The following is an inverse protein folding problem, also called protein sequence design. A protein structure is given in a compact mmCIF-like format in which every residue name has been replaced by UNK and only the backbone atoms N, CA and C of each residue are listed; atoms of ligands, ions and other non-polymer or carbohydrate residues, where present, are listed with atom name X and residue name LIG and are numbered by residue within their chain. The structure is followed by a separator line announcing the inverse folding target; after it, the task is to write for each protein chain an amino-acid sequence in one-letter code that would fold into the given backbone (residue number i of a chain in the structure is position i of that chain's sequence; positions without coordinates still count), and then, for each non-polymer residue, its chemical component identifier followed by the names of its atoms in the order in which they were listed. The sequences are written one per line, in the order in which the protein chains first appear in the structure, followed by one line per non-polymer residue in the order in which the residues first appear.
data_IF_018033939461
#
_entry.id   IF_018033939461
#
_cell.length_a   1.000
_cell.length_b   1.000
_cell.length_c   1.000
_cell.angle_alpha   90.00
_cell.angle_beta   90.00
_cell.angle_gamma   90.00
#
_symmetry.space_group_name_H-M   'P 1'
#
loop_
_entity.id
_entity.type
_entity.pdbx_description
1 polymer ?
#
# COMPACT_ATOMS: atom_id res chain seq x y z
N UNK A 1 23.01 -2.09 -15.81
CA UNK A 1 23.01 -1.75 -14.09
C UNK A 1 22.98 -3.11 -13.67
N UNK A 2 24.00 -3.10 -12.85
CA UNK A 2 23.96 -4.36 -11.87
C UNK A 2 22.11 -4.59 -11.09
N UNK A 3 21.78 -5.52 -10.85
CA UNK A 3 20.51 -6.32 -10.53
C UNK A 3 20.18 -5.31 -9.07
N UNK A 4 21.43 -5.03 -8.64
CA UNK A 4 21.31 -4.66 -7.02
C UNK A 4 20.96 -3.15 -6.68
N UNK A 5 21.44 -2.44 -7.98
CA UNK A 5 21.28 -1.38 -8.45
C UNK A 5 20.24 -0.38 -7.68
N UNK A 6 20.57 0.68 -6.71
CA UNK A 6 19.32 1.60 -6.02
C UNK A 6 18.46 2.05 -6.64
N UNK A 7 17.32 2.72 -6.50
CA UNK A 7 16.40 3.94 -6.72
C UNK A 7 17.73 5.12 -6.87
N UNK A 8 18.79 5.35 -6.06
CA UNK A 8 19.67 6.33 -6.05
C UNK A 8 20.66 6.24 -6.82
N UNK A 9 21.22 4.88 -7.12
CA UNK A 9 22.27 4.87 -8.08
C UNK A 9 21.61 4.81 -9.41
N UNK A 10 20.33 4.04 -9.48
CA UNK A 10 19.78 4.56 -10.95
C UNK A 10 19.76 6.16 -11.33
N UNK A 11 18.95 6.97 -10.68
CA UNK A 11 19.04 8.21 -11.10
C UNK A 11 20.43 8.98 -10.98
N UNK A 12 21.02 8.98 -10.18
CA UNK A 12 22.70 9.34 -10.53
C UNK A 12 22.96 8.76 -11.92
N UNK A 13 23.00 7.36 -12.27
CA UNK A 13 23.29 7.36 -13.75
C UNK A 13 22.57 8.14 -14.85
N UNK A 14 20.89 8.16 -14.81
CA UNK A 14 20.48 8.83 -15.41
C UNK A 14 21.30 10.14 -15.78
N UNK A 15 21.23 10.73 -14.84
CA UNK A 15 21.26 11.94 -14.96
C UNK A 15 22.96 12.80 -15.61
N UNK A 16 23.82 11.41 -15.11
CA UNK A 16 25.12 12.00 -15.79
C UNK A 16 25.27 11.43 -17.31
N UNK A 17 24.04 10.57 -17.59
CA UNK A 17 23.59 10.08 -19.08
C UNK A 17 22.61 11.55 -20.20
N UNK A 18 22.47 12.24 -19.18
CA UNK A 18 20.96 13.13 -20.18
C UNK A 18 21.21 14.64 -19.83
N UNK A 19 22.84 14.79 -19.02
CA UNK A 19 23.31 15.96 -19.00
C UNK A 19 22.42 17.30 -18.56
N UNK A 20 21.37 16.79 -17.43
CA UNK A 20 20.98 17.32 -16.86
C UNK A 20 21.48 18.40 -15.98
N UNK A 21 21.33 19.63 -15.74
CA UNK A 21 21.57 20.53 -14.87
C UNK A 21 21.29 20.57 -13.29
N UNK A 22 20.09 20.02 -13.09
CA UNK A 22 19.15 19.77 -11.86
C UNK A 22 20.28 18.85 -10.90
N UNK A 23 20.21 19.03 -10.41
CA UNK A 23 20.81 17.69 -8.68
C UNK A 23 19.82 16.97 -8.61
N UNK A 24 20.46 15.44 -8.23
CA UNK A 24 19.93 14.47 -7.71
C UNK A 24 19.19 14.24 -7.12
N UNK A 25 19.09 15.23 -6.15
CA UNK A 25 17.16 15.53 -5.59
C UNK A 25 16.28 15.78 -6.23
N UNK A 26 16.27 16.52 -7.40
CA UNK A 26 15.05 17.18 -8.02
C UNK A 26 14.28 16.12 -8.95
N UNK A 27 14.94 15.00 -8.85
CA UNK A 27 14.25 13.56 -9.60
C UNK A 27 13.83 11.97 -9.26
N UNK A 28 13.05 11.43 -9.31
CA UNK A 28 12.58 10.69 -8.96
C UNK A 28 11.97 9.57 -9.93
N UNK A 29 11.64 8.40 -9.32
CA UNK A 29 11.34 6.92 -10.22
C UNK A 29 10.01 6.97 -9.54
N UNK A 30 9.24 7.09 -10.87
CA UNK A 30 7.33 6.30 -10.56
C UNK A 30 7.47 4.99 -10.69
N UNK A 31 7.16 3.84 -10.22
CA UNK A 31 6.35 2.46 -10.76
C UNK A 31 4.79 2.94 -11.28
N UNK A 32 4.40 2.25 -12.24
CA UNK A 32 3.00 2.70 -13.17
C UNK A 32 2.93 1.00 -13.11
N UNK A 33 1.75 -0.16 -11.83
CA UNK A 33 1.28 -0.65 -12.06
C UNK A 33 -0.23 -0.74 -12.50
N UNK A 34 -0.81 -1.31 -13.26
CA UNK A 34 -2.31 -1.35 -13.63
C UNK A 34 -3.00 -0.33 -13.12
N UNK A 35 -2.60 0.68 -13.68
CA UNK A 35 -3.26 2.36 -13.86
C UNK A 35 -2.68 2.65 -12.37
N UNK A 36 -2.34 2.22 -11.54
CA UNK A 36 -2.09 2.62 -10.15
C UNK A 36 -0.77 3.42 -10.18
N UNK A 37 -0.26 4.12 -9.54
CA UNK A 37 1.43 4.92 -9.51
C UNK A 37 1.87 4.93 -8.04
N UNK A 38 3.04 4.75 -8.13
CA UNK A 38 3.67 4.57 -7.00
C UNK A 38 5.33 5.35 -7.10
N UNK A 39 5.73 6.24 -5.96
CA UNK A 39 6.82 6.64 -6.17
C UNK A 39 8.02 5.70 -5.30
N UNK A 40 8.84 5.46 -6.23
CA UNK A 40 10.02 4.61 -5.06
C UNK A 40 11.16 5.20 -4.45
N UNK A 41 11.42 4.60 -2.99
CA UNK A 41 11.93 5.11 -2.05
C UNK A 41 13.63 4.78 -2.72
N UNK A 42 14.78 6.15 -1.90
CA UNK A 42 16.25 5.69 -2.58
C UNK A 42 16.52 4.48 -2.59
N UNK A 43 16.22 3.84 -1.71
CA UNK A 43 16.53 2.06 -1.29
C UNK A 43 16.61 0.87 -2.12
N UNK A 44 15.06 1.45 -2.87
CA UNK A 44 14.41 0.37 -3.40
C UNK A 44 15.26 0.15 -4.62
N UNK A 45 14.95 -1.14 -5.06
CA UNK A 45 15.64 -1.62 -6.58
C UNK A 45 14.81 -2.49 -7.43
N UNK A 46 14.50 -0.93 -8.32
CA UNK A 46 13.45 -1.12 -9.37
C UNK A 46 13.73 -2.48 -10.71
N UNK A 47 15.08 -2.69 -10.67
CA UNK A 47 15.17 -3.72 -11.86
C UNK A 47 15.02 -5.10 -11.01
N UNK A 48 15.32 -5.13 -9.74
CA UNK A 48 15.34 -6.43 -8.93
C UNK A 48 13.84 -6.68 -8.69
N UNK A 49 12.67 -5.55 -8.90
CA UNK A 49 11.40 -5.87 -8.56
C UNK A 49 10.86 -6.31 -10.00
N UNK A 50 11.66 -5.57 -11.07
CA UNK A 50 11.31 -5.74 -12.39
C UNK A 50 11.30 -7.73 -12.38
N UNK A 51 12.70 -8.10 -12.66
CA UNK A 51 12.94 -9.57 -12.62
C UNK A 51 11.94 -10.38 -11.47
N UNK A 52 11.32 -9.83 -10.24
CA UNK A 52 10.50 -10.12 -9.32
C UNK A 52 8.97 -10.67 -9.98
N UNK A 53 8.81 -9.69 -10.80
CA UNK A 53 7.71 -9.29 -11.34
C UNK A 53 6.99 -10.38 -12.43
N UNK A 54 8.85 -10.72 -13.57
CA UNK A 54 9.13 -11.68 -14.33
C UNK A 54 8.65 -13.29 -14.03
N UNK A 55 9.34 -13.08 -12.92
CA UNK A 55 8.88 -14.60 -12.08
C UNK A 55 8.37 -14.67 -11.96
N UNK A 56 7.42 -13.93 -11.37
CA UNK A 56 5.78 -14.50 -10.71
C UNK A 56 4.91 -14.63 -11.76
N UNK A 57 5.51 -14.42 -12.95
CA UNK A 57 4.61 -14.76 -14.23
C UNK A 57 4.79 -15.81 -15.23
N UNK A 58 5.89 -16.28 -14.61
CA UNK A 58 6.48 -17.62 -14.90
C UNK A 58 7.56 -17.46 -16.03
N UNK A 59 8.56 -16.69 -15.92
CA UNK A 59 9.34 -16.50 -16.38
C UNK A 59 10.63 -17.13 -15.62
N UNK A 60 11.33 -18.06 -16.16
CA UNK A 60 12.82 -18.77 -15.27
C UNK A 60 14.21 -18.11 -15.58
N UNK A 61 14.77 -18.42 -15.30
CA UNK A 61 16.24 -18.40 -15.01
C UNK A 61 16.87 -18.17 -16.50
N UNK A 62 16.08 -19.51 -17.30
CA UNK A 62 16.82 -20.33 -18.73
C UNK A 62 16.38 -19.04 -19.68
N UNK A 63 15.50 -18.41 -19.73
CA UNK A 63 14.37 -17.32 -20.39
C UNK A 63 15.64 -15.88 -20.78
N UNK A 64 16.60 -15.99 -20.18
CA UNK A 64 17.61 -14.84 -19.77
C UNK A 64 17.06 -13.99 -19.72
N UNK A 65 16.27 -13.92 -18.18
CA UNK A 65 15.76 -12.84 -17.70
C UNK A 65 16.27 -11.07 -17.74
N UNK A 66 17.67 -11.20 -17.81
CA UNK A 66 18.36 -10.44 -18.14
C UNK A 66 18.52 -9.45 -19.07
N UNK A 67 18.18 -10.09 -20.52
CA UNK A 67 18.14 -9.67 -21.76
C UNK A 67 16.68 -9.41 -21.96
N UNK A 68 15.19 -10.19 -21.24
CA UNK A 68 13.81 -9.47 -21.37
C UNK A 68 13.53 -8.30 -20.74
N UNK A 69 14.17 -7.71 -19.69
CA UNK A 69 14.49 -6.56 -18.82
C UNK A 69 14.83 -5.32 -20.12
N UNK A 70 15.24 -5.63 -21.17
CA UNK A 70 15.18 -4.79 -22.28
C UNK A 70 14.06 -4.94 -23.39
N UNK A 71 13.24 -5.24 -23.14
CA UNK A 71 11.83 -5.42 -24.12
C UNK A 71 10.76 -4.51 -23.17
N UNK A 72 9.65 -4.35 -24.18
CA UNK A 72 8.60 -3.47 -23.28
C UNK A 72 7.93 -4.20 -22.17
N UNK A 73 8.19 -4.40 -21.33
CA UNK A 73 7.16 -4.96 -20.09
C UNK A 73 6.49 -4.10 -19.30
N UNK A 74 5.85 -3.12 -20.10
CA UNK A 74 4.54 -2.07 -19.78
C UNK A 74 3.40 -2.97 -19.28
N UNK A 75 3.46 -4.06 -19.68
CA UNK A 75 2.24 -5.08 -19.30
C UNK A 75 2.28 -5.26 -17.63
N UNK A 76 3.68 -5.62 -17.22
CA UNK A 76 3.44 -5.95 -15.87
C UNK A 76 4.08 -4.72 -15.21
N UNK A 77 5.11 -3.35 -15.41
CA UNK A 77 4.90 -2.70 -14.86
C UNK A 77 5.86 -1.60 -15.50
N UNK A 78 5.42 -0.23 -15.36
CA UNK A 78 6.35 0.17 -16.01
C UNK A 78 7.08 1.34 -15.10
N UNK A 79 8.60 1.35 -15.02
CA UNK A 79 9.13 2.76 -14.49
C UNK A 79 9.56 3.99 -15.30
N UNK A 80 8.57 5.58 -14.69
CA UNK A 80 9.40 6.45 -15.32
C UNK A 80 10.24 7.57 -14.40
N UNK A 81 11.04 7.79 -14.82
CA UNK A 81 11.69 8.93 -14.46
C UNK A 81 11.04 10.31 -15.23
N UNK A 82 10.54 11.21 -14.10
CA UNK A 82 9.72 12.25 -13.55
C UNK A 82 11.07 13.80 -12.97
N UNK A 83 11.09 14.79 -13.16
CA UNK A 83 11.41 15.91 -12.57
C UNK A 83 10.24 16.05 -11.19
N UNK A 84 10.61 16.56 -10.36
CA UNK A 84 9.46 16.41 -9.15
C UNK A 84 8.52 17.83 -9.29
N UNK A 85 9.22 18.60 -10.20
CA UNK A 85 8.45 19.80 -10.79
C UNK A 85 7.28 19.04 -11.65
N UNK A 86 7.42 18.11 -12.33
CA UNK A 86 6.25 17.85 -13.47
C UNK A 86 5.53 16.56 -12.62
N UNK A 87 6.03 16.37 -11.30
CA UNK A 87 5.32 15.17 -10.29
C UNK A 87 4.28 15.91 -9.34
N UNK A 88 3.60 17.13 -9.51
CA UNK A 88 2.25 17.37 -9.18
C UNK A 88 1.40 16.43 -9.59
N UNK A 89 1.42 15.47 -10.61
CA UNK A 89 0.33 14.13 -10.56
C UNK A 89 0.22 13.51 -9.64
N UNK A 90 0.83 13.73 -8.19
CA UNK A 90 0.53 12.95 -7.01
C UNK A 90 -0.86 13.47 -5.92
N UNK A 91 -0.33 15.00 -5.81
CA UNK A 91 -1.41 16.22 -5.15
C UNK A 91 -2.87 16.01 -5.97
N UNK A 92 -3.83 14.94 -6.63
CA UNK A 92 -5.24 15.28 -6.84
C UNK A 92 -5.67 15.58 -5.55
N UNK A 93 -5.02 16.73 -5.02
CA UNK A 93 -6.00 17.69 -4.21
C UNK A 93 -7.13 18.06 -5.18
N UNK A 94 -8.02 17.99 -5.36
CA UNK A 94 -9.38 18.78 -5.55
C UNK A 94 -10.38 18.13 -5.68
N UNK A 95 -10.87 17.22 -6.83
CA UNK A 95 -11.99 16.24 -6.96
C UNK A 95 -11.81 14.95 -6.44
N UNK A 96 -12.33 14.79 -4.84
CA UNK A 96 -12.13 13.13 -4.66
C UNK A 96 -13.74 12.85 -5.49
N UNK A 97 -14.26 13.68 -6.22
CA UNK A 97 -15.82 13.50 -6.57
C UNK A 97 -16.84 13.58 -5.19
N UNK A 98 -16.50 13.74 -3.60
CA UNK A 98 -17.01 14.30 -2.43
C UNK A 98 -17.37 15.54 -3.24
N UNK A 99 -19.27 15.80 -3.61
CA UNK A 99 -19.70 16.55 -3.75
C UNK A 99 -20.36 17.26 -2.69
N UNK A 100 -21.07 18.53 -2.24
CA UNK A 100 -21.12 19.28 -1.73
C UNK A 100 -22.39 18.93 -0.80
N UNK A 101 -22.92 17.56 -1.53
CA UNK A 101 -24.15 17.14 -0.34
C UNK A 101 -23.73 15.75 -0.20
N UNK A 102 -22.45 14.86 -0.32
CA UNK A 102 -22.06 13.86 -0.10
C UNK A 102 -22.32 13.66 1.76
N UNK A 103 -23.29 12.21 1.66
CA UNK A 103 -23.00 12.05 3.51
C UNK A 103 -21.76 11.49 3.50
N UNK A 104 -20.89 12.02 4.37
CA UNK A 104 -19.07 11.33 5.09
C UNK A 104 -19.28 10.08 5.65
N UNK A 105 -20.66 9.59 5.64
CA UNK A 105 -20.97 7.76 6.46
C UNK A 105 -20.01 7.32 5.76
N UNK A 106 -20.21 7.32 4.50
CA UNK A 106 -19.27 6.14 3.91
C UNK A 106 -17.75 6.39 2.87
N UNK A 107 -17.19 6.88 3.00
CA UNK A 107 -15.84 7.22 2.13
C UNK A 107 -15.41 6.05 1.38
N UNK A 108 -15.31 6.25 0.12
CA UNK A 108 -14.18 5.47 -0.51
C UNK A 108 -13.57 6.27 -1.15
N UNK A 109 -12.13 6.10 -1.10
CA UNK A 109 -10.80 6.36 -1.22
C UNK A 109 -9.62 5.63 -2.04
N UNK A 110 -10.75 4.33 -2.88
CA UNK A 110 -9.71 3.02 -3.31
C UNK A 110 -9.39 4.22 -4.46
N UNK A 111 -8.34 3.70 -5.12
CA UNK A 111 -7.72 3.29 -6.49
C UNK A 111 -7.29 5.07 -6.36
N UNK A 112 -7.02 6.13 -5.76
CA UNK A 112 -6.71 7.13 -6.38
C UNK A 112 -5.67 7.79 -5.73
N UNK A 113 -4.09 6.33 -5.98
CA UNK A 113 -2.84 6.52 -5.78
C UNK A 113 -2.81 7.81 -4.33
N UNK A 114 -3.28 7.41 -3.55
CA UNK A 114 -3.10 8.16 -2.32
C UNK A 114 -1.50 7.60 -1.62
N UNK A 115 -0.50 8.57 -1.24
CA UNK A 115 0.21 8.31 -0.17
C UNK A 115 -0.16 8.99 0.94
N UNK A 116 -0.85 9.53 1.18
CA UNK A 116 -1.85 10.24 2.60
C UNK A 116 -3.24 10.41 2.35
N UNK A 117 -3.99 10.57 3.38
CA UNK A 117 -5.22 11.25 3.35
C UNK A 117 -5.43 12.36 3.48
N UNK A 118 -6.22 12.65 2.48
CA UNK A 118 -6.85 14.00 2.22
C UNK A 118 -7.24 15.06 3.45
N UNK A 119 -6.40 16.11 3.40
CA UNK A 119 -6.58 17.28 4.57
C UNK A 119 -8.22 17.70 4.73
N UNK A 120 -9.04 17.84 3.61
CA UNK A 120 -10.21 17.90 3.98
C UNK A 120 -11.48 17.05 4.54
N UNK A 121 -11.22 15.77 4.58
CA UNK A 121 -11.57 14.99 5.26
C UNK A 121 -11.44 14.79 6.74
N UNK A 122 -10.36 15.44 7.28
CA UNK A 122 -10.26 15.59 8.66
C UNK A 122 -11.63 16.66 9.39
N UNK A 123 -11.73 17.60 8.76
CA UNK A 123 -13.77 18.16 9.01
C UNK A 123 -14.92 17.15 9.20
N UNK A 124 -14.67 16.11 8.77
CA UNK A 124 -15.23 14.94 8.16
C UNK A 124 -15.59 13.84 9.22
N UNK A 125 -14.41 13.85 9.54
CA UNK A 125 -14.18 12.27 10.25
C UNK A 125 -14.90 12.19 11.11
N UNK A 126 -15.63 12.21 12.15
CA UNK A 126 -16.88 11.94 13.29
C UNK A 126 -17.54 11.45 12.48
N UNK A 127 -18.08 11.93 10.89
CA UNK A 127 -19.67 11.29 10.28
C UNK A 127 -18.54 10.02 9.78
N UNK A 128 -17.32 9.51 9.45
CA UNK A 128 -16.95 8.52 8.60
C UNK A 128 -17.69 7.39 9.73
N UNK A 129 -18.06 6.39 8.91
CA UNK A 129 -18.21 5.08 9.70
C UNK A 129 -17.72 3.91 9.01
N UNK A 130 -17.59 4.18 7.64
CA UNK A 130 -16.87 3.16 6.47
C UNK A 130 -16.08 4.05 5.46
N UNK A 131 -15.07 3.23 5.37
CA UNK A 131 -13.78 4.17 5.06
C UNK A 131 -12.73 2.90 4.25
N UNK A 132 -13.09 2.89 2.75
CA UNK A 132 -12.41 2.16 1.72
C UNK A 132 -11.15 2.69 1.29
N UNK A 133 -10.23 2.57 1.48
CA UNK A 133 -8.69 2.94 1.40
C UNK A 133 -7.81 1.81 0.14
N UNK A 134 -8.85 0.86 -0.36
CA UNK A 134 -7.72 -0.32 -0.84
C UNK A 134 -7.45 0.21 -2.15
N UNK A 135 -6.55 -0.52 -3.11
CA UNK A 135 -5.80 0.01 -4.18
C UNK A 135 -5.06 1.16 -4.07
N UNK A 136 -4.23 1.53 -2.83
CA UNK A 136 -3.41 2.76 -2.91
C UNK A 136 -1.77 2.00 -2.31
N UNK A 137 -1.63 2.24 -3.09
CA UNK A 137 0.09 0.94 -3.18
C UNK A 137 1.27 1.60 -1.94
N UNK A 138 0.90 3.52 -1.88
CA UNK A 138 2.07 3.85 -1.28
C UNK A 138 1.34 4.34 0.09
N UNK A 139 -0.22 4.31 0.21
CA UNK A 139 -1.33 5.07 1.45
C UNK A 139 -0.43 4.83 2.77
N UNK A 140 -0.06 5.70 3.66
CA UNK A 140 0.25 5.87 4.79
C UNK A 140 -0.89 6.19 5.42
N UNK A 141 -1.60 5.99 6.82
CA UNK A 141 -2.49 6.23 7.51
C UNK A 141 -2.43 6.87 8.31
N UNK A 142 -2.60 8.29 8.80
CA UNK A 142 -2.04 9.23 9.77
C UNK A 142 -3.34 8.74 11.03
N UNK A 143 -2.08 8.70 12.34
CA UNK A 143 -2.87 8.28 13.58
C UNK A 143 -3.82 9.26 14.11
N UNK A 144 -3.55 10.40 13.72
CA UNK A 144 -4.54 11.46 14.05
C UNK A 144 -5.72 11.45 13.62
N UNK A 145 -6.07 11.26 12.05
CA UNK A 145 -6.98 11.16 11.37
C UNK A 145 -7.88 10.01 12.05
N UNK A 146 -7.37 8.99 12.18
CA UNK A 146 -8.08 7.41 12.58
C UNK A 146 -8.63 7.62 14.21
N UNK A 147 -7.75 8.36 15.05
CA UNK A 147 -8.19 8.90 16.34
C UNK A 147 -9.84 9.88 16.53
N UNK A 148 -9.62 11.08 15.21
CA UNK A 148 -10.66 11.52 14.83
C UNK A 148 -12.11 10.81 14.07
N UNK A 149 -12.09 9.53 13.76
CA UNK A 149 -13.21 8.60 13.22
C UNK A 149 -13.68 8.34 14.48
N UNK A 150 -14.00 8.92 15.33
CA UNK A 150 -15.09 8.40 16.55
C UNK A 150 -16.29 7.05 15.95
N UNK A 151 -16.90 7.58 15.08
CA UNK A 151 -17.79 6.31 14.45
C UNK A 151 -17.36 5.38 13.40
N UNK A 152 -15.96 5.18 13.46
CA UNK A 152 -15.71 4.06 12.13
C UNK A 152 -16.08 2.70 12.61
N UNK A 153 -16.33 1.75 12.09
CA UNK A 153 -16.97 0.36 12.34
C UNK A 153 -16.16 -0.02 11.15
N UNK A 154 -16.28 0.30 9.78
CA UNK A 154 -15.65 -0.65 8.41
C UNK A 154 -14.67 -0.03 8.14
N UNK A 155 -13.06 -0.74 7.91
CA UNK A 155 -11.81 -0.27 7.35
C UNK A 155 -11.97 -1.56 6.05
N UNK A 156 -11.77 -1.10 4.75
CA UNK A 156 -10.87 -1.87 3.75
C UNK A 156 -9.67 -1.44 3.87
N UNK A 157 -8.69 -2.08 3.48
CA UNK A 157 -7.30 -1.74 3.17
C UNK A 157 -6.81 -3.09 2.23
N UNK A 158 -7.35 -3.52 1.03
CA UNK A 158 -7.11 -4.72 0.46
C UNK A 158 -6.69 -4.24 -0.64
N UNK A 159 -5.77 -5.04 -1.84
CA UNK A 159 -4.50 -4.57 -2.53
C UNK A 159 -3.66 -3.09 -2.49
N UNK A 160 -3.47 -3.25 -1.28
CA UNK A 160 -2.35 -2.35 -1.62
C UNK A 160 -1.27 -2.53 -1.47
N UNK A 161 -0.63 -3.64 -1.85
CA UNK A 161 0.56 -4.79 -2.00
C UNK A 161 1.73 -4.17 -0.93
N UNK A 162 0.83 -3.90 0.61
CA UNK A 162 1.24 -3.64 1.61
C UNK A 162 2.37 -4.44 2.27
N UNK A 163 3.59 -4.33 2.77
CA UNK A 163 4.84 -5.31 4.11
C UNK A 163 4.10 -5.46 5.02
N UNK A 164 3.72 -4.28 5.38
CA UNK A 164 3.38 -3.93 7.07
C UNK A 164 2.15 -2.91 6.52
N UNK A 165 1.10 -3.31 7.72
CA UNK A 165 -0.06 -2.73 8.17
C UNK A 165 0.12 -1.09 9.05
N UNK A 166 -0.01 -0.25 8.96
CA UNK A 166 0.13 1.19 9.35
C UNK A 166 -0.33 1.22 10.98
N UNK A 167 0.21 0.75 12.10
CA UNK A 167 0.09 0.88 13.19
C UNK A 167 -1.15 2.40 13.95
N UNK A 168 -1.54 2.96 13.01
CA UNK A 168 -2.87 3.71 13.59
C UNK A 168 -4.14 2.78 12.84
N UNK A 169 -4.21 1.91 11.92
CA UNK A 169 -5.59 0.98 12.53
C UNK A 169 -5.91 0.60 13.97
N UNK A 170 -4.53 0.28 14.64
CA UNK A 170 -4.66 -0.34 16.08
C UNK A 170 -5.73 0.66 16.66
N UNK A 171 -5.96 2.02 16.49
CA UNK A 171 -6.43 3.41 17.05
C UNK A 171 -7.66 3.15 17.40
N UNK A 172 -7.88 2.09 15.77
CA UNK A 172 -10.08 2.49 15.39
C UNK A 172 -10.92 1.36 16.68
N UNK A 173 -11.10 2.30 17.76
CA UNK A 173 -11.35 1.53 19.03
C UNK A 173 -13.13 0.90 18.67
N UNK A 174 -13.54 1.34 17.65
CA UNK A 174 -14.81 1.14 17.71
C UNK A 174 -14.95 0.14 16.20
N UNK A 175 -13.98 -0.62 15.62
CA UNK A 175 -13.78 -0.79 14.40
C UNK A 175 -14.50 -2.19 14.63
N UNK A 176 -15.16 -2.94 13.95
CA UNK A 176 -15.87 -3.92 13.77
C UNK A 176 -15.74 -4.99 12.82
N UNK A 177 -15.35 -3.92 11.09
CA UNK A 177 -14.60 -4.92 10.27
C UNK A 177 -13.62 -4.52 9.71
N UNK A 178 -12.38 -5.39 9.69
CA UNK A 178 -11.67 -5.05 8.79
C UNK A 178 -11.18 -6.14 7.77
N UNK A 179 -10.82 -5.37 6.63
CA UNK A 179 -10.34 -6.18 4.91
C UNK A 179 -8.38 -5.65 5.02
N UNK A 180 -7.88 -6.67 5.50
CA UNK A 180 -6.27 -6.39 4.66
C UNK A 180 -6.22 -7.19 4.00
N UNK A 181 -7.51 -7.61 3.07
CA UNK A 181 -6.92 -8.80 2.35
C UNK A 181 -6.31 -9.13 1.23
N UNK A 182 -5.28 -9.76 0.27
CA UNK A 182 -4.86 -9.21 -1.00
C UNK A 182 -3.53 -7.98 -1.23
N UNK A 183 -2.87 -8.60 0.34
CA UNK A 183 -1.39 -7.53 0.74
C UNK A 183 -0.27 -8.20 0.59
N UNK A 184 0.82 -8.17 1.06
CA UNK A 184 1.45 -8.93 1.33
C UNK A 184 2.41 -8.96 2.72
N UNK A 185 1.15 -8.82 3.64
CA UNK A 185 1.52 -8.44 4.73
C UNK A 185 2.28 -10.22 5.42
N UNK A 186 3.74 -10.04 6.25
CA UNK A 186 4.43 -11.47 6.48
C UNK A 186 4.06 -10.99 8.35
N UNK A 187 3.98 -10.12 8.77
CA UNK A 187 4.23 -9.98 10.21
C UNK A 187 2.61 -9.03 10.64
N UNK A 188 1.76 -8.82 12.04
CA UNK A 188 0.86 -8.27 12.72
C UNK A 188 1.47 -7.17 13.47
N UNK A 189 2.37 -8.17 14.54
CA UNK A 189 2.65 -7.61 15.98
C UNK A 189 2.99 -5.95 15.96
N UNK A 190 3.64 -5.39 15.16
CA UNK A 190 4.12 -3.90 14.77
C UNK A 190 2.53 -2.97 14.83
N UNK A 191 1.55 -3.65 14.41
CA UNK A 191 0.12 -2.77 13.68
C UNK A 191 -0.31 -2.54 15.27
N UNK A 192 -0.31 -2.97 16.32
CA UNK A 192 -0.71 -2.82 17.72
C UNK A 192 -2.42 -3.25 17.27
N UNK A 193 -3.09 -4.55 16.49
CA UNK A 193 -4.01 -4.26 16.51
C UNK A 193 -5.08 -5.32 17.68
N UNK A 194 -4.38 -5.69 18.56
CA UNK A 194 -4.95 -6.07 20.12
C UNK A 194 -5.76 -4.96 20.66
N UNK A 195 -5.86 -3.80 19.97
CA UNK A 195 -6.82 -2.35 20.69
C UNK A 195 -8.37 -2.86 20.17
N UNK A 196 -8.40 -3.53 18.98
CA UNK A 196 -9.66 -3.92 18.79
C UNK A 196 -9.83 -4.47 19.26
N UNK A 197 -10.99 -4.17 20.12
CA UNK A 197 -11.15 -5.48 21.59
C UNK A 197 -13.11 -5.29 20.75
N UNK A 198 -13.88 -4.52 19.76
CA UNK A 198 -14.75 -4.51 19.53
C UNK A 198 -14.81 -5.21 17.61
N UNK A 199 -14.02 -6.20 17.45
CA UNK A 199 -13.67 -6.50 16.00
C UNK A 199 -15.11 -7.91 15.91
N UNK A 200 -15.82 -8.19 14.93
CA UNK A 200 -16.44 -8.86 14.82
C UNK A 200 -16.08 -9.81 13.36
N UNK A 201 -15.59 -9.33 12.26
CA UNK A 201 -15.10 -10.00 11.04
C UNK A 201 -13.70 -9.38 10.47
N UNK A 202 -12.66 -10.28 10.96
CA UNK A 202 -11.53 -9.65 10.28
C UNK A 202 -10.77 -10.77 8.85
N UNK A 203 -10.68 -10.46 7.76
CA UNK A 203 -9.87 -10.45 7.00
C UNK A 203 -8.98 -10.71 6.53
N UNK A 204 -8.14 -11.39 6.33
CA UNK A 204 -6.59 -11.53 6.55
C UNK A 204 -6.03 -12.36 5.09
N UNK A 205 -7.10 -12.95 4.35
CA UNK A 205 -6.95 -13.96 3.26
C UNK A 205 -5.70 -13.05 1.80
N UNK A 206 -5.28 -13.95 1.76
CA UNK A 206 -3.85 -13.56 0.39
C UNK A 206 -2.96 -13.35 0.67
N UNK A 207 -2.37 -13.33 1.75
CA UNK A 207 -1.29 -12.45 2.12
C UNK A 207 -0.09 -13.39 2.77
N UNK A 208 1.22 -13.26 2.94
CA UNK A 208 2.29 -14.32 3.26
C UNK A 208 2.37 -13.97 4.98
N UNK A 209 1.50 -14.26 5.73
CA UNK A 209 1.19 -14.58 7.39
C UNK A 209 2.17 -15.91 7.47
N UNK A 210 3.12 -15.76 8.47
CA UNK A 210 3.55 -17.46 8.79
C UNK A 210 3.15 -17.69 9.91
N UNK A 211 2.73 -17.12 10.92
CA UNK A 211 1.94 -16.97 12.35
C UNK A 211 1.03 -16.18 12.54
N UNK A 212 -0.44 -16.26 13.44
CA UNK A 212 -1.07 -15.28 13.71
C UNK A 212 -0.03 -15.11 15.43
N UNK A 213 -0.29 -13.27 15.55
CA UNK A 213 -0.19 -12.66 17.35
C UNK A 213 -0.91 -13.74 18.31
N UNK A 214 -0.41 -13.73 19.24
CA UNK A 214 -1.41 -14.47 20.38
C UNK A 214 -2.34 -13.65 21.01
N UNK A 215 -2.05 -12.69 20.77
CA UNK A 215 -3.73 -11.58 20.70
C UNK A 215 -4.70 -12.00 20.24
N UNK A 216 -4.76 -12.84 19.26
CA UNK A 216 -5.82 -13.21 18.25
C UNK A 216 -6.67 -14.07 19.40
N UNK A 217 -5.77 -14.66 20.07
CA UNK A 217 -7.09 -15.48 20.97
C UNK A 217 -7.91 -14.58 21.60
N UNK A 218 -7.43 -13.55 21.94
CA UNK A 218 -8.25 -12.64 22.77
C UNK A 218 -9.06 -12.10 22.48
N UNK A 219 -9.88 -11.91 21.26
CA UNK A 219 -10.78 -11.51 20.21
C UNK A 219 -12.11 -12.07 20.94
N UNK A 220 -12.85 -11.32 22.18
CA UNK A 220 -14.04 -12.45 22.59
C UNK A 220 -15.24 -12.19 21.25
N UNK A 221 -15.01 -10.77 20.76
CA UNK A 221 -15.92 -10.54 19.87
C UNK A 221 -16.28 -11.03 18.33
N UNK A 222 -15.26 -11.77 18.10
CA UNK A 222 -14.72 -11.98 16.75
C UNK A 222 -15.33 -12.97 16.12
N UNK A 223 -15.94 -12.78 15.25
CA UNK A 223 -17.25 -14.21 14.78
C UNK A 223 -16.69 -14.51 13.49
N UNK A 224 -15.99 -13.80 12.70
CA UNK A 224 -15.52 -14.58 11.52
C UNK A 224 -13.83 -13.90 11.28
N UNK A 225 -13.46 -15.21 10.93
CA UNK A 225 -11.78 -14.59 10.80
C UNK A 225 -11.27 -15.71 9.37
N UNK A 226 -11.34 -14.76 8.64
CA UNK A 226 -10.38 -15.56 7.45
C UNK A 226 -9.15 -15.58 7.13
N UNK A 227 -8.48 -16.35 7.15
CA UNK A 227 -6.79 -16.29 6.86
C UNK A 227 -6.40 -17.26 5.95
N UNK A 228 -7.16 -17.76 4.86
CA UNK A 228 -6.94 -18.34 3.68
C UNK A 228 -5.54 -18.17 2.85
N UNK A 229 -5.20 -18.98 2.37
CA UNK A 229 -3.94 -18.69 1.58
C UNK A 229 -3.12 -17.43 1.91
N UNK A 230 -2.82 -18.36 3.15
CA UNK A 230 -1.32 -17.29 3.61
C UNK A 230 -0.49 -18.64 3.69
N UNK A 231 0.87 -18.30 4.40
CA UNK A 231 2.01 -19.57 4.43
C UNK A 231 2.06 -19.83 6.08
N UNK A 232 1.31 -20.26 6.41
CA UNK A 232 0.85 -20.52 7.84
C UNK A 232 1.77 -21.61 8.43
N UNK A 233 3.20 -21.49 9.11
CA UNK A 233 3.48 -22.96 9.70
C UNK A 233 3.11 -23.71 10.66
N UNK A 234 2.29 -23.03 11.55
CA UNK A 234 1.62 -23.37 12.53
C UNK A 234 0.11 -22.85 12.51
N UNK A 235 -1.14 -24.46 13.19
CA UNK A 235 -2.11 -24.02 13.75
C UNK A 235 -2.33 -22.46 14.79
N UNK A 236 -2.88 -21.85 14.24
CA UNK A 236 -3.21 -20.63 15.55
C UNK A 236 -3.87 -21.28 16.14
N UNK A 237 -3.34 -21.18 18.17
CA UNK A 237 -4.16 -21.39 18.99
C UNK A 237 -5.18 -20.81 19.91
#
# INVERSE_FOLDING_TARGET
MPLDAAVADVISQIIKKSYAQEGPDNFQITLNKHGLVRVLAPAERPILMQKRLLQQVGYEDKDRIEDVGREDNSYLCRFMFLSQKDSDFHSLSNDLGLGRMAKYNHVDLSARNLVTIPINLYSKAAEIISLNLSRNLSLDLPRDFIQSCQNLRDIKFNNNEARKLPPSLGKASKLTYLDVSNNRLEHLDHAELHNLTGILKFNLANNRLKYLPSYFGAYQSLRNLNISSNFLDTFPQ
#
